data_IF_038403454099
#
_entry.id   IF_038403454099
#
_cell.length_a   1.000
_cell.length_b   1.000
_cell.length_c   1.000
_cell.angle_alpha   90.00
_cell.angle_beta   90.00
_cell.angle_gamma   90.00
#
_symmetry.space_group_name_H-M   'P 1'
#
loop_
_entity.id
_entity.type
_entity.pdbx_description
1 polymer ?
#
# COMPACT_ATOMS: atom_id res chain seq x y z
N UNK A 1 2.61 39.49 -47.16
CA UNK A 1 3.09 39.05 -45.53
C UNK A 1 4.60 38.45 -46.04
N UNK A 2 5.52 38.87 -45.69
CA UNK A 2 6.93 38.53 -45.58
C UNK A 2 7.29 37.13 -44.97
N UNK A 3 7.94 36.06 -45.65
CA UNK A 3 8.05 34.63 -44.34
C UNK A 3 9.03 35.10 -43.18
N UNK A 4 9.41 36.29 -42.99
CA UNK A 4 10.01 36.52 -41.45
C UNK A 4 8.74 37.00 -40.57
N UNK A 5 7.12 37.32 -40.74
CA UNK A 5 6.06 37.35 -40.09
C UNK A 5 5.63 36.28 -39.85
N UNK A 6 5.78 35.19 -40.66
CA UNK A 6 5.38 33.80 -40.56
C UNK A 6 6.31 32.91 -39.83
N UNK A 7 7.11 33.04 -39.75
CA UNK A 7 8.41 32.46 -38.53
C UNK A 7 8.09 32.73 -37.65
N UNK A 8 8.40 34.38 -37.34
CA UNK A 8 8.38 34.72 -35.76
C UNK A 8 6.46 34.58 -35.83
N UNK A 9 5.38 34.31 -36.03
CA UNK A 9 3.97 34.21 -35.35
C UNK A 9 4.11 32.44 -35.08
N UNK A 10 5.08 31.73 -35.93
CA UNK A 10 4.95 30.07 -35.55
C UNK A 10 6.11 29.74 -34.47
N UNK A 11 7.04 30.82 -34.33
CA UNK A 11 7.90 30.56 -33.31
C UNK A 11 7.19 31.28 -31.50
N UNK A 12 6.27 32.32 -31.97
CA UNK A 12 5.39 32.72 -30.94
C UNK A 12 4.51 31.56 -30.40
N UNK A 13 3.80 30.87 -31.32
CA UNK A 13 3.19 29.87 -31.17
C UNK A 13 3.72 28.71 -30.36
N UNK A 14 4.77 27.90 -30.54
CA UNK A 14 5.44 27.22 -30.30
C UNK A 14 5.85 27.76 -28.68
N UNK A 15 6.21 28.78 -28.59
CA UNK A 15 6.62 29.60 -27.01
C UNK A 15 5.49 29.18 -25.94
N UNK A 16 4.34 30.08 -26.38
CA UNK A 16 3.25 29.45 -26.04
C UNK A 16 2.65 28.40 -25.30
N UNK A 17 2.88 27.25 -26.32
CA UNK A 17 2.38 25.72 -25.96
C UNK A 17 3.55 24.95 -24.89
N UNK A 18 4.97 25.17 -25.18
CA UNK A 18 5.98 24.98 -23.77
C UNK A 18 5.48 25.42 -23.10
N UNK A 19 5.39 26.82 -23.14
CA UNK A 19 5.07 27.18 -21.60
C UNK A 19 3.64 26.81 -20.89
N UNK A 20 2.68 26.52 -21.94
CA UNK A 20 1.20 25.85 -21.04
C UNK A 20 1.79 24.07 -20.97
N UNK A 21 2.19 23.73 -21.48
CA UNK A 21 2.74 22.38 -21.32
C UNK A 21 3.82 22.08 -20.21
N UNK A 22 4.48 23.25 -19.74
CA UNK A 22 5.64 23.34 -18.43
C UNK A 22 4.75 23.58 -17.31
N UNK A 23 3.58 24.37 -17.43
CA UNK A 23 3.08 24.88 -16.23
C UNK A 23 1.69 23.91 -15.82
N UNK A 24 1.24 23.10 -16.84
CA UNK A 24 0.64 21.83 -16.68
C UNK A 24 1.42 20.72 -15.73
N UNK A 25 2.28 20.29 -16.46
CA UNK A 25 3.88 19.28 -16.05
C UNK A 25 3.91 19.78 -14.39
N UNK A 26 4.42 21.00 -14.12
CA UNK A 26 4.32 21.57 -12.99
C UNK A 26 3.10 21.25 -11.83
N UNK A 27 2.24 21.57 -12.34
CA UNK A 27 0.70 21.05 -11.14
C UNK A 27 0.63 19.56 -11.46
N UNK A 28 0.33 19.07 -12.28
CA UNK A 28 0.52 17.47 -12.27
C UNK A 28 1.83 17.11 -11.13
N UNK A 29 3.07 17.73 -10.88
CA UNK A 29 3.79 17.04 -10.11
C UNK A 29 3.23 17.65 -8.90
N UNK A 30 2.79 18.90 -8.55
CA UNK A 30 2.53 18.66 -7.31
C UNK A 30 0.96 18.07 -6.89
N UNK A 31 0.36 18.09 -8.19
CA UNK A 31 -0.72 16.43 -7.37
C UNK A 31 -0.38 15.67 -7.03
N UNK A 32 0.75 14.93 -7.60
CA UNK A 32 1.26 13.50 -7.20
C UNK A 32 2.13 13.55 -5.81
N UNK A 33 2.92 14.84 -5.81
CA UNK A 33 3.72 14.89 -4.50
C UNK A 33 2.51 15.18 -3.34
N UNK A 34 1.13 15.47 -3.56
CA UNK A 34 0.18 15.28 -2.43
C UNK A 34 -0.30 14.18 -2.48
N UNK A 35 -0.25 13.68 -3.30
CA UNK A 35 -0.91 11.67 -3.33
C UNK A 35 -0.04 11.08 -2.27
N UNK A 36 1.27 11.33 -2.86
CA UNK A 36 2.43 10.25 -2.23
C UNK A 36 2.14 10.93 -0.73
N UNK A 37 2.33 12.26 -0.22
CA UNK A 37 2.51 12.73 0.98
C UNK A 37 0.78 11.79 1.83
N UNK A 38 0.18 12.05 1.01
CA UNK A 38 -1.52 11.59 1.73
C UNK A 38 -1.33 9.80 1.82
N UNK A 39 -0.54 8.99 0.61
CA UNK A 39 -0.28 7.83 0.97
C UNK A 39 0.70 7.26 2.19
N UNK A 40 1.87 8.33 2.40
CA UNK A 40 2.88 7.90 3.02
C UNK A 40 2.54 8.25 4.63
N UNK A 41 1.19 9.04 4.65
CA UNK A 41 1.07 9.24 5.93
C UNK A 41 -0.61 8.26 6.79
N UNK A 42 -0.57 7.95 5.11
CA UNK A 42 -1.58 6.71 5.75
C UNK A 42 -1.05 5.45 5.83
N UNK A 43 0.16 5.27 5.25
CA UNK A 43 1.07 4.05 5.74
C UNK A 43 1.62 4.00 6.90
N UNK A 44 2.30 4.85 7.52
CA UNK A 44 2.34 5.04 8.84
C UNK A 44 1.72 5.35 9.73
N UNK A 45 -0.16 5.43 9.63
CA UNK A 45 -0.87 5.02 10.26
C UNK A 45 -1.43 3.79 10.41
N UNK A 46 -1.45 3.06 9.42
CA UNK A 46 -1.59 1.63 9.57
C UNK A 46 -0.55 0.86 10.44
N UNK A 47 1.15 1.24 10.36
CA UNK A 47 2.31 0.34 11.17
C UNK A 47 1.94 0.95 12.45
N UNK A 48 1.77 2.27 12.49
CA UNK A 48 1.07 2.39 14.18
C UNK A 48 0.09 1.72 14.70
N UNK A 49 -1.10 0.98 14.15
CA UNK A 49 -1.97 0.59 14.35
C UNK A 49 -1.72 -0.72 14.58
N UNK A 50 -0.48 -1.61 13.42
CA UNK A 50 -0.67 -2.96 13.55
C UNK A 50 0.57 -2.86 14.73
N UNK A 51 1.67 -1.90 15.16
CA UNK A 51 2.12 -2.28 16.36
C UNK A 51 1.35 -2.15 17.33
N UNK A 52 0.36 -1.27 17.80
CA UNK A 52 -0.51 -1.63 18.73
C UNK A 52 -1.26 -3.43 18.82
N UNK A 53 -1.56 -3.41 17.51
CA UNK A 53 -2.09 -4.57 17.77
C UNK A 53 -1.70 -5.87 18.05
N UNK A 54 -0.09 -5.72 18.12
CA UNK A 54 1.07 -6.30 17.99
C UNK A 54 1.09 -6.80 19.53
N UNK A 55 1.11 -5.35 20.36
CA UNK A 55 1.33 -5.52 21.32
C UNK A 55 0.06 -6.19 22.23
N UNK A 56 -1.23 -5.91 21.92
CA UNK A 56 -2.35 -6.20 22.44
C UNK A 56 -2.13 -8.12 22.13
N UNK A 57 -1.77 -8.48 21.12
CA UNK A 57 -1.77 -10.00 20.90
C UNK A 57 -0.47 -11.15 21.77
N UNK A 58 0.02 -9.83 22.54
CA UNK A 58 1.33 -10.25 22.94
C UNK A 58 0.88 -10.18 24.49
N UNK A 59 0.35 -9.17 24.39
CA UNK A 59 -0.48 -9.39 26.33
C UNK A 59 -1.32 -9.99 26.06
N UNK A 60 -2.07 -10.70 25.07
CA UNK A 60 -2.75 -11.73 25.40
C UNK A 60 -2.21 -13.08 25.65
N UNK A 61 -1.65 -13.24 25.10
CA UNK A 61 -0.89 -15.03 24.97
C UNK A 61 -0.23 -14.85 26.48
N UNK A 62 0.04 -14.02 27.00
CA UNK A 62 1.41 -13.80 28.36
C UNK A 62 0.04 -14.27 29.44
N UNK A 63 -1.03 -13.15 29.57
CA UNK A 63 -1.89 -13.16 30.19
C UNK A 63 -3.23 -14.60 30.33
N UNK A 64 -2.90 -15.40 29.09
CA UNK A 64 -3.78 -16.46 28.55
C UNK A 64 -3.34 -17.49 27.52
N UNK A 65 -2.11 -17.85 28.74
CA UNK A 65 -1.40 -18.75 27.66
C UNK A 65 -1.90 -20.16 27.28
N UNK A 66 -3.44 -20.48 28.01
CA UNK A 66 -3.44 -21.77 27.17
C UNK A 66 -5.15 -21.25 26.83
N UNK A 67 -5.23 -20.24 26.11
CA UNK A 67 -6.02 -20.22 25.36
C UNK A 67 -6.36 -21.42 24.21
N UNK A 68 -7.49 -21.70 23.67
CA UNK A 68 -7.86 -22.56 22.96
C UNK A 68 -7.58 -22.02 21.57
N UNK A 69 -6.83 -20.47 21.43
CA UNK A 69 -6.79 -20.20 20.23
C UNK A 69 -5.61 -20.15 20.31
N UNK A 70 -4.78 -20.21 20.64
CA UNK A 70 -2.66 -20.19 20.67
C UNK A 70 -2.79 -22.29 21.15
N UNK A 71 -3.80 -22.91 20.99
CA UNK A 71 -3.65 -24.74 20.55
C UNK A 71 -3.17 -25.04 18.98
N UNK A 72 -2.58 -25.79 19.05
CA UNK A 72 -2.46 -26.32 17.84
C UNK A 72 -3.72 -26.97 17.03
N UNK A 73 -3.28 -26.48 15.77
CA UNK A 73 -4.70 -26.56 14.55
C UNK A 73 -4.06 -27.84 13.72
N UNK A 74 -3.36 -28.92 13.98
CA UNK A 74 -2.86 -29.81 12.99
C UNK A 74 -2.16 -29.70 11.75
N UNK A 75 -2.79 -27.74 11.33
CA UNK A 75 -1.64 -27.85 10.39
C UNK A 75 -0.24 -27.54 10.37
N UNK A 76 0.66 -27.32 9.54
CA UNK A 76 2.32 -27.03 9.80
C UNK A 76 2.46 -26.15 9.05
N UNK A 77 3.49 -25.23 9.52
CA UNK A 77 4.06 -24.45 8.41
C UNK A 77 4.83 -25.43 7.90
N UNK A 78 6.14 -24.35 6.66
CA UNK A 78 6.90 -25.29 5.87
C UNK A 78 7.79 -26.42 6.60
N UNK A 79 8.39 -25.89 7.66
CA UNK A 79 9.57 -25.70 8.62
C UNK A 79 8.52 -26.99 9.55
N UNK A 80 7.91 -27.85 9.57
CA UNK A 80 7.07 -28.80 10.18
C UNK A 80 6.75 -27.87 11.54
N UNK A 81 6.24 -27.01 12.33
CA UNK A 81 5.86 -26.36 13.06
C UNK A 81 4.58 -26.51 12.89
N UNK A 82 3.68 -26.24 13.93
CA UNK A 82 2.14 -26.65 13.91
C UNK A 82 1.80 -25.34 14.19
N UNK A 83 1.06 -24.47 12.98
CA UNK A 83 0.06 -23.35 13.19
C UNK A 83 -0.66 -23.75 14.22
N UNK A 84 -1.14 -21.94 15.07
CA UNK A 84 -2.30 -22.49 16.30
C UNK A 84 -3.66 -22.20 15.27
N UNK A 85 -4.50 -22.46 16.16
CA UNK A 85 -5.98 -21.58 15.84
C UNK A 85 -5.78 -20.34 15.50
N UNK A 86 -5.68 -19.66 16.22
CA UNK A 86 -5.46 -18.32 15.88
C UNK A 86 -5.01 -18.01 14.12
N UNK A 87 -3.44 -18.83 14.32
CA UNK A 87 -2.77 -18.13 12.75
C UNK A 87 -3.97 -18.70 11.61
N UNK A 88 -4.69 -20.28 11.86
CA UNK A 88 -5.49 -20.33 10.99
C UNK A 88 -6.62 -19.03 10.57
N UNK A 89 -7.05 -18.84 11.24
CA UNK A 89 -8.15 -17.33 11.30
C UNK A 89 -7.54 -16.19 10.76
N UNK A 90 -6.47 -15.50 11.09
CA UNK A 90 -6.05 -15.27 10.33
C UNK A 90 -5.67 -14.75 9.14
N UNK A 91 -4.91 -16.27 8.51
CA UNK A 91 -4.80 -16.59 7.04
C UNK A 91 -6.15 -16.44 6.16
N UNK A 92 -7.06 -16.91 6.65
CA UNK A 92 -8.15 -17.13 5.86
C UNK A 92 -8.72 -15.73 5.61
N UNK A 93 -8.94 -14.41 7.01
CA UNK A 93 -9.33 -13.43 6.77
C UNK A 93 -8.25 -12.76 5.69
N UNK A 94 -6.64 -12.90 6.00
CA UNK A 94 -6.19 -12.03 5.76
C UNK A 94 -6.40 -12.33 3.54
N UNK A 95 -6.21 -13.90 3.27
CA UNK A 95 -6.65 -14.05 1.64
C UNK A 95 -7.93 -13.37 1.77
N UNK A 96 -8.67 -13.50 2.07
CA UNK A 96 -10.45 -13.44 1.87
C UNK A 96 -10.20 -11.54 1.42
N UNK A 97 -9.66 -10.89 2.38
CA UNK A 97 -9.43 -9.49 2.01
C UNK A 97 -8.49 -9.14 1.21
N UNK A 98 -7.52 -9.90 1.00
CA UNK A 98 -6.56 -9.88 -0.19
C UNK A 98 -7.25 -9.86 -1.50
N UNK A 99 -7.90 -11.10 -1.54
CA UNK A 99 -9.04 -10.78 -2.78
C UNK A 99 -9.65 -9.62 -3.33
N UNK A 100 -10.80 -9.39 -1.91
CA UNK A 100 -11.35 -8.41 -1.81
C UNK A 100 -10.56 -7.06 -2.76
N UNK A 101 -9.26 -7.09 -2.31
CA UNK A 101 -8.62 -6.01 -2.94
C UNK A 101 -7.77 -5.85 -4.08
N UNK A 102 -8.24 -7.10 -4.83
CA UNK A 102 -7.54 -7.37 -6.07
C UNK A 102 -6.49 -8.23 -5.98
N UNK A 103 -5.86 -8.32 -4.78
CA UNK A 103 -4.77 -9.00 -4.60
C UNK A 103 -4.72 -10.65 -5.59
N UNK A 104 -3.66 -10.56 -6.53
CA UNK A 104 -3.64 -12.64 -7.35
C UNK A 104 -2.88 -13.06 -5.98
N UNK A 105 -2.88 -13.95 -5.35
CA UNK A 105 -2.29 -14.62 -4.54
C UNK A 105 -2.17 -14.19 -3.43
N UNK A 106 -2.82 -13.72 -2.49
CA UNK A 106 -2.84 -12.89 -1.30
C UNK A 106 -1.60 -13.78 -0.41
N UNK A 107 -1.73 -15.18 -0.40
CA UNK A 107 -0.90 -16.05 0.80
C UNK A 107 0.37 -16.10 0.29
N UNK A 108 0.59 -15.51 -0.84
CA UNK A 108 2.19 -14.80 -1.17
C UNK A 108 2.81 -13.70 -0.45
N UNK A 109 1.60 -13.02 0.54
CA UNK A 109 2.38 -12.43 0.85
C UNK A 109 2.12 -11.74 2.09
N UNK A 110 1.65 -13.47 2.74
CA UNK A 110 1.68 -13.44 4.17
C UNK A 110 3.10 -13.12 5.23
N UNK A 111 3.33 -12.84 5.96
CA UNK A 111 4.57 -13.12 6.67
C UNK A 111 4.41 -14.34 7.50
N UNK A 112 5.42 -14.98 8.10
CA UNK A 112 6.12 -16.66 8.17
C UNK A 112 5.64 -16.04 9.62
#
# INVERSE_FOLDING_TARGET
>A
MSDAMIVGAAMNQALVAAENSRDAWKKEAKDWEKIAKDAIATMKEKDMIVSGMNAIITAFKEMHPNSPLLSGSQQKYADGTEKTIARIKYEKAFDLRGRELGIENPEKHRKN
#
